data_IF_871528863730
#
_entry.id   IF_871528863730
#
_cell.length_a   1.000
_cell.length_b   1.000
_cell.length_c   1.000
_cell.angle_alpha   90.00
_cell.angle_beta   90.00
_cell.angle_gamma   90.00
#
_symmetry.space_group_name_H-M   'P 1'
#
loop_
_entity.id
_entity.type
_entity.pdbx_description
1 polymer ?
#
# COMPACT_ATOMS: atom_id res chain seq x y z
N UNK A 1 13.19 33.99 -50.57
CA UNK A 1 14.28 32.86 -49.55
C UNK A 1 13.23 33.02 -48.28
N UNK A 2 12.78 31.77 -47.94
CA UNK A 2 11.24 32.27 -46.56
C UNK A 2 12.09 30.80 -45.93
N UNK A 3 12.62 31.78 -44.52
CA UNK A 3 13.15 31.05 -43.27
C UNK A 3 12.05 29.94 -42.63
N UNK A 4 12.28 29.03 -42.87
CA UNK A 4 11.78 27.55 -42.06
C UNK A 4 11.78 27.83 -40.41
N UNK A 5 11.08 28.49 -39.96
CA UNK A 5 10.86 28.38 -38.29
C UNK A 5 10.79 26.72 -38.39
N UNK A 6 11.49 26.08 -37.76
CA UNK A 6 11.37 24.58 -36.77
C UNK A 6 10.68 24.77 -35.15
N UNK A 7 9.51 24.56 -35.74
CA UNK A 7 8.95 24.25 -33.88
C UNK A 7 9.12 23.33 -33.40
N UNK A 8 9.92 23.16 -32.35
CA UNK A 8 10.49 22.24 -31.19
C UNK A 8 9.28 22.11 -30.67
N UNK A 9 8.59 21.29 -30.91
CA UNK A 9 7.42 20.84 -29.40
C UNK A 9 8.57 20.18 -28.30
N UNK A 10 8.03 20.84 -27.49
CA UNK A 10 8.97 20.08 -26.02
C UNK A 10 7.95 19.74 -25.31
N UNK A 11 7.68 18.45 -25.60
CA UNK A 11 6.67 17.25 -24.84
C UNK A 11 7.49 17.61 -23.25
N UNK A 12 6.22 18.18 -23.01
CA UNK A 12 6.25 18.44 -21.19
C UNK A 12 5.44 16.80 -20.66
N UNK A 13 6.87 15.57 -20.62
CA UNK A 13 6.21 14.39 -19.70
C UNK A 13 5.57 14.84 -18.71
N UNK A 14 4.23 15.24 -18.54
CA UNK A 14 3.19 15.17 -16.97
C UNK A 14 4.04 14.03 -16.39
N UNK A 15 4.85 13.96 -15.29
CA UNK A 15 5.45 13.14 -14.19
C UNK A 15 3.60 13.17 -13.19
N UNK A 16 2.49 11.97 -13.95
CA UNK A 16 1.58 12.15 -12.83
C UNK A 16 2.21 11.47 -11.70
N UNK A 17 2.08 12.69 -10.79
CA UNK A 17 2.43 12.59 -9.53
C UNK A 17 1.18 11.74 -9.17
N UNK A 18 1.12 10.47 -8.75
CA UNK A 18 -0.17 9.86 -8.12
C UNK A 18 -0.41 10.01 -6.53
N UNK A 19 -0.99 11.63 -6.06
CA UNK A 19 -1.28 11.97 -4.95
C UNK A 19 -2.05 10.77 -5.06
N UNK A 20 -1.97 10.17 -3.94
CA UNK A 20 -2.69 9.31 -3.08
C UNK A 20 -3.95 10.21 -2.89
N UNK A 21 -4.77 10.36 -3.31
CA UNK A 21 -5.91 10.88 -3.37
C UNK A 21 -6.70 10.10 -1.94
N UNK A 22 -6.65 10.63 -0.97
CA UNK A 22 -7.25 10.12 0.32
C UNK A 22 -8.78 9.41 -0.31
N UNK A 23 -8.73 7.79 -0.60
CA UNK A 23 -9.64 7.27 -0.69
C UNK A 23 -10.45 6.90 0.11
N UNK A 24 -11.24 7.40 0.14
CA UNK A 24 -12.43 6.98 0.79
C UNK A 24 -13.15 5.61 0.88
N UNK A 25 -12.81 5.32 2.27
CA UNK A 25 -12.81 3.62 2.54
C UNK A 25 -14.27 3.77 3.20
N UNK A 26 -15.16 4.12 2.44
CA UNK A 26 -16.66 3.86 2.70
C UNK A 26 -17.55 2.41 3.20
N UNK A 27 -17.04 1.79 1.97
CA UNK A 27 -17.62 0.63 1.93
C UNK A 27 -16.55 -0.79 2.00
N UNK A 28 -16.89 -2.31 1.87
CA UNK A 28 -16.52 -3.31 2.24
C UNK A 28 -15.36 -3.68 0.50
N UNK A 29 -15.92 -3.01 -0.67
CA UNK A 29 -14.93 -3.12 -1.76
C UNK A 29 -13.81 -2.02 -2.09
N UNK A 30 -14.34 -0.80 -1.46
CA UNK A 30 -12.95 0.48 -1.37
C UNK A 30 -12.00 -0.31 -0.47
N UNK A 31 -12.05 -1.10 0.47
CA UNK A 31 -11.17 -1.43 1.50
C UNK A 31 -10.28 -2.50 0.59
N UNK A 32 -10.85 -3.55 -0.31
CA UNK A 32 -10.43 -4.50 -1.12
C UNK A 32 -9.44 -3.68 -1.97
N UNK A 33 -10.11 -2.99 -2.76
CA UNK A 33 -9.51 -2.36 -3.52
C UNK A 33 -8.22 -1.53 -3.64
N UNK A 34 -8.06 -0.43 -2.55
CA UNK A 34 -6.72 -0.13 -1.34
C UNK A 34 -6.04 -1.12 -1.10
N UNK A 35 -6.54 -2.34 -0.19
CA UNK A 35 -5.63 -2.91 0.12
C UNK A 35 -4.53 -3.74 -1.32
N UNK A 36 -5.48 -4.00 -2.38
CA UNK A 36 -5.12 -4.73 -3.69
C UNK A 36 -3.86 -3.65 -4.44
N UNK A 37 -3.93 -2.27 -4.13
CA UNK A 37 -3.12 -1.03 -4.43
C UNK A 37 -1.68 -1.20 -3.91
N UNK A 38 -1.80 -2.00 -2.31
CA UNK A 38 -1.11 -1.79 -1.54
C UNK A 38 -0.23 -2.98 -1.71
N UNK A 39 -1.03 -4.11 -1.62
CA UNK A 39 -0.14 -5.41 -2.19
C UNK A 39 0.89 -5.69 -3.60
N UNK A 40 -0.10 -4.93 -4.60
CA UNK A 40 0.47 -4.94 -5.92
C UNK A 40 1.46 -3.54 -5.78
N UNK A 41 1.68 -2.76 -5.05
CA UNK A 41 2.72 -2.43 -5.03
C UNK A 41 4.08 -3.13 -4.50
N UNK A 42 3.68 -3.63 -3.38
CA UNK A 42 4.42 -4.69 -3.10
C UNK A 42 5.36 -5.64 -3.26
N UNK A 43 4.64 -6.13 -4.39
CA UNK A 43 4.79 -7.36 -5.26
C UNK A 43 5.85 -6.38 -6.40
N UNK A 44 5.90 -4.95 -7.13
CA UNK A 44 6.93 -4.65 -7.91
C UNK A 44 8.13 -4.04 -6.89
N UNK A 45 7.92 -4.50 -5.72
CA UNK A 45 9.49 -4.37 -4.92
C UNK A 45 9.45 -2.44 -4.26
N UNK A 46 8.56 -1.88 -4.60
CA UNK A 46 8.35 -0.46 -4.20
C UNK A 46 8.36 -0.27 -2.61
N UNK A 47 8.77 -1.09 -2.11
CA UNK A 47 8.50 -0.87 -0.12
C UNK A 47 8.94 0.09 0.29
N UNK A 48 9.39 1.12 -0.44
CA UNK A 48 9.92 2.91 0.52
C UNK A 48 8.58 3.51 -0.22
N UNK A 49 7.82 3.24 -1.25
CA UNK A 49 6.77 4.13 -1.33
C UNK A 49 5.61 3.81 -0.63
N UNK A 50 5.35 2.50 -0.38
CA UNK A 50 4.42 2.03 0.71
C UNK A 50 4.61 2.82 1.83
N UNK A 51 5.77 2.75 2.72
CA UNK A 51 6.10 3.10 3.88
C UNK A 51 5.78 4.68 3.89
N UNK A 52 6.57 5.37 2.63
CA UNK A 52 6.01 7.29 2.52
C UNK A 52 4.25 7.05 2.55
N UNK A 53 3.40 6.11 1.86
CA UNK A 53 2.06 6.75 1.99
C UNK A 53 1.36 6.11 3.17
N UNK A 54 2.32 5.97 3.76
CA UNK A 54 2.10 5.11 5.57
C UNK A 54 1.38 6.87 5.90
N UNK A 55 0.30 6.58 7.48
CA UNK A 55 0.06 7.61 8.60
C UNK A 55 0.99 7.36 9.06
N UNK A 56 1.26 8.36 9.84
CA UNK A 56 2.00 9.07 11.02
C UNK A 56 2.10 7.84 11.98
N UNK A 57 1.42 7.20 12.42
CA UNK A 57 0.84 6.25 13.12
C UNK A 57 2.19 4.98 12.59
N UNK A 58 1.95 4.18 11.88
CA UNK A 58 2.72 3.80 11.12
C UNK A 58 4.31 3.66 11.30
N UNK A 59 4.82 4.85 10.93
CA UNK A 59 5.98 5.73 10.95
C UNK A 59 6.63 5.84 12.16
N UNK A 60 5.16 6.07 13.10
CA UNK A 60 6.01 5.85 14.88
C UNK A 60 6.39 4.92 15.10
N UNK A 61 5.73 3.83 14.66
CA UNK A 61 6.00 2.03 15.06
C UNK A 61 7.31 1.47 14.20
N UNK A 62 7.48 1.90 12.91
CA UNK A 62 8.68 1.52 12.41
C UNK A 62 9.59 2.03 11.31
N UNK A 63 10.74 2.54 11.23
CA UNK A 63 11.44 3.12 10.69
C UNK A 63 10.89 2.49 9.14
N UNK A 64 11.17 3.43 7.82
CA UNK A 64 11.88 3.05 6.49
C UNK A 64 12.42 1.94 6.57
N UNK A 65 13.63 2.24 6.86
CA UNK A 65 14.71 1.14 6.90
C UNK A 65 14.40 -0.14 7.07
N UNK A 66 13.70 -0.38 8.23
CA UNK A 66 13.28 -1.67 9.54
C UNK A 66 11.93 -2.60 8.38
N UNK A 67 11.27 -1.23 7.73
CA UNK A 67 9.78 -1.89 7.25
C UNK A 67 10.16 -2.54 5.38
N UNK A 68 11.45 -1.38 4.72
CA UNK A 68 12.10 -1.88 3.66
C UNK A 68 12.59 -3.18 3.89
N UNK A 69 13.32 -3.29 4.83
CA UNK A 69 14.25 -4.96 5.53
C UNK A 69 13.43 -5.82 5.51
N UNK A 70 12.01 -6.05 6.52
CA UNK A 70 11.12 -6.69 6.91
C UNK A 70 10.52 -7.34 5.37
N UNK A 71 10.12 -6.23 4.39
CA UNK A 71 9.44 -6.91 3.11
C UNK A 71 10.65 -7.50 2.32
N UNK A 72 12.09 -7.30 2.50
CA UNK A 72 12.90 -7.55 1.54
C UNK A 72 12.96 -9.19 1.95
N UNK A 73 12.90 -9.64 3.49
CA UNK A 73 13.19 -10.64 3.62
C UNK A 73 11.89 -11.72 3.71
N UNK A 74 10.76 -11.08 3.92
CA UNK A 74 9.61 -11.82 3.92
C UNK A 74 9.03 -12.28 2.00
N UNK A 75 9.65 -11.62 0.90
CA UNK A 75 9.61 -11.61 -0.26
C UNK A 75 10.70 -12.81 -0.81
N UNK A 76 11.77 -12.48 -0.21
CA UNK A 76 12.71 -12.98 -0.48
C UNK A 76 12.13 -14.76 -0.09
N UNK A 77 11.92 -14.71 0.96
CA UNK A 77 11.76 -16.36 1.73
C UNK A 77 10.54 -17.07 0.51
N UNK A 78 9.79 -16.14 -0.06
CA UNK A 78 8.52 -16.84 -0.43
C UNK A 78 9.18 -17.29 -2.01
N UNK A 79 9.46 -16.48 -2.32
CA UNK A 79 11.14 -16.04 -3.84
C UNK A 79 9.63 -16.57 -5.07
N UNK A 80 8.89 -16.65 -4.79
CA UNK A 80 8.06 -16.41 -6.56
C UNK A 80 7.25 -15.20 -6.94
N UNK A 81 6.42 -15.44 -7.96
CA UNK A 81 5.94 -14.11 -8.23
C UNK A 81 4.42 -14.53 -7.61
N UNK A 82 3.49 -13.70 -6.94
CA UNK A 82 2.25 -14.14 -7.05
C UNK A 82 1.39 -14.23 -8.41
N UNK A 83 0.72 -15.08 -8.62
CA UNK A 83 -0.06 -15.86 -9.60
C UNK A 83 -1.44 -15.87 -9.29
N UNK A 84 -2.23 -15.38 -7.84
CA UNK A 84 -3.20 -15.39 -7.77
C UNK A 84 -3.21 -15.04 -6.64
N UNK A 85 -4.78 -13.86 -5.95
CA UNK A 85 -4.86 -13.24 -4.94
C UNK A 85 -6.42 -13.34 -4.60
N UNK A 86 -6.59 -13.96 -3.72
CA UNK A 86 -8.36 -13.51 -3.08
C UNK A 86 -8.31 -13.04 -1.58
N UNK A 87 -9.11 -12.14 -1.88
CA UNK A 87 -9.86 -11.26 -0.89
C UNK A 87 -10.36 -12.50 0.62
N UNK A 88 -10.01 -12.84 1.79
CA UNK A 88 -10.33 -13.43 2.83
C UNK A 88 -11.86 -12.89 3.63
N UNK A 89 -11.28 -11.56 3.86
CA UNK A 89 -11.80 -11.23 5.25
C UNK A 89 -11.57 -9.18 4.88
N UNK A 90 -12.59 -8.74 5.15
CA UNK A 90 -12.80 -7.12 5.38
C UNK A 90 -12.85 -7.00 6.56
N UNK A 91 -12.67 -5.86 7.53
CA UNK A 91 -13.42 -5.44 8.98
C UNK A 91 -13.04 -3.89 8.90
N UNK A 92 -14.08 -3.47 9.74
CA UNK A 92 -13.93 -2.01 10.47
C UNK A 92 -14.43 -1.96 11.52
N UNK A 93 -13.22 -1.34 12.55
CA UNK A 93 -13.21 -1.49 13.94
C UNK A 93 -12.98 0.20 14.45
N UNK A 94 -13.59 0.92 15.71
CA UNK A 94 -13.36 1.63 16.33
C UNK A 94 -12.30 0.99 17.22
N UNK A 95 -11.16 1.60 17.40
CA UNK A 95 -10.31 0.68 18.21
C UNK A 95 -10.22 2.13 19.50
N UNK A 96 -9.97 1.86 21.04
CA UNK A 96 -9.79 2.21 22.07
C UNK A 96 -8.06 2.88 22.25
N UNK A 97 -7.00 2.35 21.59
CA UNK A 97 -5.91 2.23 21.03
C UNK A 97 -4.94 1.72 22.31
N UNK A 98 -4.11 1.42 22.47
CA UNK A 98 -2.87 0.84 23.15
C UNK A 98 -1.61 1.65 23.30
N UNK A 99 -0.20 1.61 24.23
CA UNK A 99 0.77 2.42 24.26
C UNK A 99 1.19 2.34 22.52
N UNK A 100 0.99 1.11 21.96
CA UNK A 100 1.67 0.75 20.34
C UNK A 100 1.21 1.40 19.47
N UNK A 101 -0.11 1.41 20.06
CA UNK A 101 -1.22 1.57 18.95
C UNK A 101 -2.65 2.12 19.28
N UNK A 102 -1.93 3.49 18.29
CA UNK A 102 -3.75 4.78 18.43
C UNK A 102 -4.89 4.45 18.61
N UNK A 103 -4.98 5.23 19.14
CA UNK A 103 -6.96 4.75 19.16
C UNK A 103 -7.29 5.38 17.85
N UNK A 104 -8.43 5.11 17.10
CA UNK A 104 -8.67 5.70 15.87
C UNK A 104 -9.80 4.13 15.62
N UNK A 105 -10.41 4.99 14.02
CA UNK A 105 -10.97 4.03 12.90
C UNK A 105 -9.95 3.16 12.43
N UNK A 106 -9.82 2.01 12.30
CA UNK A 106 -9.19 0.91 10.93
C UNK A 106 -10.28 0.27 10.43
N UNK A 107 -9.50 -0.19 9.02
CA UNK A 107 -10.21 -0.91 8.33
C UNK A 107 -9.28 -1.68 7.44
N UNK A 108 -9.24 -3.26 7.92
CA UNK A 108 -8.64 -4.11 7.35
C UNK A 108 -8.44 -5.04 6.54
N UNK A 109 -8.35 -5.66 5.61
CA UNK A 109 -8.35 -6.87 4.53
C UNK A 109 -7.35 -7.32 4.63
N UNK A 110 -7.50 -8.88 4.42
CA UNK A 110 -6.78 -9.90 4.26
C UNK A 110 -6.95 -10.46 3.39
N UNK A 111 -5.36 -10.86 2.42
CA UNK A 111 -5.77 -11.83 1.25
C UNK A 111 -5.27 -12.91 1.16
N UNK A 112 -5.59 -14.33 0.72
CA UNK A 112 -4.73 -15.18 0.31
C UNK A 112 -4.05 -15.32 -1.24
N UNK A 113 -2.92 -15.24 -0.75
CA UNK A 113 -1.92 -15.64 -2.34
C UNK A 113 -0.93 -16.43 -2.50
N UNK A 114 -1.31 -16.73 -3.83
CA UNK A 114 -0.73 -18.12 -4.53
C UNK A 114 0.75 -17.67 -4.91
N UNK A 115 1.78 -17.88 -5.02
CA UNK A 115 3.05 -17.82 -5.62
C UNK A 115 3.41 -18.84 -6.93
N UNK A 116 4.38 -18.18 -7.78
CA UNK A 116 4.64 -19.08 -8.91
C UNK A 116 5.81 -20.93 -8.53
N UNK A 117 5.54 -20.45 -7.56
CA UNK A 117 6.87 -22.15 -6.97
C UNK A 117 5.83 -22.51 -6.11
N UNK A 118 4.68 -22.65 -6.23
CA UNK A 118 3.19 -23.02 -5.23
C UNK A 118 3.32 -22.54 -3.37
N UNK A 119 4.15 -21.82 -3.86
CA UNK A 119 3.94 -21.25 -2.06
C UNK A 119 2.67 -20.29 -1.74
N UNK A 120 2.22 -20.27 -0.68
CA UNK A 120 1.11 -19.37 -0.48
C UNK A 120 1.40 -18.70 0.87
N UNK A 121 1.00 -17.41 1.02
CA UNK A 121 0.78 -16.47 1.96
C UNK A 121 -0.76 -15.98 2.62
N UNK A 122 -0.60 -15.31 4.11
CA UNK A 122 -1.48 -14.39 3.92
C UNK A 122 -0.78 -13.18 4.28
N UNK A 123 -2.37 -11.95 3.11
CA UNK A 123 -1.57 -10.59 3.29
C UNK A 123 -2.71 -9.90 4.28
N UNK A 124 -2.10 -9.17 4.86
CA UNK A 124 -2.94 -8.22 5.82
C UNK A 124 -2.75 -6.59 5.64
N UNK A 125 -3.63 -6.22 5.33
CA UNK A 125 -3.67 -4.72 4.67
C UNK A 125 -4.05 -4.55 5.47
N UNK A 126 -3.55 -3.21 6.90
CA UNK A 126 -4.23 -2.17 7.36
C UNK A 126 -4.62 -0.87 6.93
N UNK A 127 -5.66 -0.20 7.46
CA UNK A 127 -5.93 1.78 6.76
C UNK A 127 -6.34 1.92 8.50
N UNK A 128 -5.58 3.44 8.78
CA UNK A 128 -6.31 4.27 9.74
C UNK A 128 -6.84 5.71 9.19
N UNK A 129 -8.41 6.06 9.69
CA UNK A 129 -8.79 6.98 9.30
C UNK A 129 -7.97 8.22 10.30
N UNK A 130 -6.84 8.62 9.38
CA UNK A 130 -6.21 10.07 9.87
C UNK A 130 -7.02 11.12 10.81
N UNK A 131 -6.53 11.91 11.95
CA UNK A 131 -7.10 13.15 12.18
C UNK A 131 -7.80 14.26 11.66
N UNK A 132 -6.53 13.98 9.94
CA UNK A 132 -7.29 14.77 8.78
C UNK A 132 -8.22 14.35 8.13
N UNK A 133 -9.00 13.24 8.71
CA UNK A 133 -9.69 12.64 8.01
C UNK A 133 -9.31 11.91 6.44
N UNK A 134 -8.24 11.48 6.21
CA UNK A 134 -8.04 10.99 5.22
C UNK A 134 -7.41 9.63 5.69
N UNK A 135 -7.93 8.42 4.73
CA UNK A 135 -7.34 7.09 4.95
C UNK A 135 -6.04 7.06 4.85
N UNK A 136 -5.04 6.16 5.36
CA UNK A 136 -3.81 5.90 5.14
C UNK A 136 -3.02 4.70 5.67
N UNK A 137 -2.35 3.76 5.18
CA UNK A 137 -2.03 2.63 5.38
C UNK A 137 -1.22 2.52 6.96
N UNK A 138 -2.07 2.44 7.85
CA UNK A 138 -1.51 1.26 9.11
C UNK A 138 -1.00 0.34 9.28
N UNK A 139 -0.39 -0.72 8.59
CA UNK A 139 0.56 -2.02 8.80
C UNK A 139 0.18 -2.74 7.09
N UNK A 140 1.33 -3.46 7.13
CA UNK A 140 0.78 -4.17 6.00
C UNK A 140 1.96 -5.43 6.57
N UNK A 141 1.45 -6.88 6.35
CA UNK A 141 1.89 -7.53 7.65
C UNK A 141 1.98 -8.92 6.27
N UNK A 142 2.80 -10.02 5.80
CA UNK A 142 3.01 -11.31 5.33
C UNK A 142 3.39 -12.10 5.90
N UNK A 143 2.24 -13.41 6.21
CA UNK A 143 2.79 -14.65 7.06
C UNK A 143 2.34 -16.14 5.99
#
# INVERSE_FOLDING_TARGET
>A
MPSRFAFALVGALAVAVLSASAQALHDPDSVVVAGLQIAKTVDGGRYAEVWESASSAMKKLSTKAAFVDMLTKSRQALGGAPTGRIWIEVSRREFSGTPELPAGTYANVSYHTTFSNGKTARELVSFRLDEDKNWRLAGYAID
#
